data_IF_192665373982
#
_entry.id   IF_192665373982
#
_cell.length_a   1.000
_cell.length_b   1.000
_cell.length_c   1.000
_cell.angle_alpha   90.00
_cell.angle_beta   90.00
_cell.angle_gamma   90.00
#
_symmetry.space_group_name_H-M   'P 1'
#
loop_
_entity.id
_entity.type
_entity.pdbx_description
1 polymer ?
#
# COMPACT_ATOMS: atom_id res chain seq x y z
N UNK A 1 14.06 31.29 4.50
CA UNK A 1 13.00 29.38 5.19
C UNK A 1 14.07 28.74 5.47
N UNK A 2 15.48 28.75 5.07
CA UNK A 2 16.01 27.60 5.52
C UNK A 2 16.31 27.24 7.13
N UNK A 3 16.20 28.74 7.73
CA UNK A 3 16.80 28.79 9.13
C UNK A 3 15.55 28.30 10.36
N UNK A 4 14.22 28.26 10.02
CA UNK A 4 12.96 27.89 10.65
C UNK A 4 12.73 26.49 11.05
N UNK A 5 13.56 26.15 9.56
CA UNK A 5 13.44 24.10 9.86
C UNK A 5 14.34 23.86 11.27
N UNK A 6 15.46 24.30 11.53
CA UNK A 6 16.18 24.06 12.40
C UNK A 6 16.03 24.30 13.49
N UNK A 7 14.96 25.18 13.88
CA UNK A 7 14.37 25.34 15.14
C UNK A 7 13.55 24.84 15.44
N UNK A 8 13.00 23.80 14.68
CA UNK A 8 11.53 23.21 15.23
C UNK A 8 12.27 21.93 15.06
N UNK A 9 13.47 21.47 14.45
CA UNK A 9 14.29 19.86 15.22
C UNK A 9 14.22 20.06 16.73
N UNK A 10 15.15 20.80 17.31
CA UNK A 10 15.98 21.60 18.09
C UNK A 10 14.57 21.32 19.22
N UNK A 11 13.43 21.97 19.08
CA UNK A 11 12.39 21.85 19.75
C UNK A 11 12.20 20.25 20.22
N UNK A 12 11.84 19.59 19.58
CA UNK A 12 11.39 18.03 19.31
C UNK A 12 12.50 17.05 20.20
N UNK A 13 14.03 17.54 20.71
CA UNK A 13 14.93 16.65 21.11
C UNK A 13 14.49 16.31 22.81
N UNK A 14 14.14 17.25 23.30
CA UNK A 14 14.17 17.48 24.90
C UNK A 14 12.84 16.69 24.70
N UNK A 15 11.62 15.91 24.50
CA UNK A 15 10.38 15.50 24.53
C UNK A 15 10.51 14.02 24.31
N UNK A 16 11.93 13.47 23.72
CA UNK A 16 11.96 12.14 23.67
C UNK A 16 12.90 10.96 24.40
N UNK A 17 13.14 12.17 25.41
CA UNK A 17 14.02 11.63 26.95
C UNK A 17 13.26 10.78 27.74
N UNK A 18 11.85 10.89 27.70
CA UNK A 18 10.83 10.97 28.59
C UNK A 18 9.48 10.11 28.22
N UNK A 19 9.57 9.27 26.77
CA UNK A 19 8.92 9.34 25.67
C UNK A 19 8.53 7.86 25.85
N UNK A 20 7.68 7.26 26.43
CA UNK A 20 7.62 5.31 25.98
C UNK A 20 8.00 5.05 24.74
N UNK A 21 8.72 4.84 24.25
CA UNK A 21 8.77 3.93 22.81
C UNK A 21 8.65 2.81 22.86
N UNK A 22 8.15 2.22 21.23
CA UNK A 22 7.63 0.83 20.85
C UNK A 22 7.58 0.91 19.36
N UNK A 23 7.71 -0.51 19.15
CA UNK A 23 8.08 -0.89 17.52
C UNK A 23 6.63 -2.30 17.95
N UNK A 24 6.52 -1.68 16.62
CA UNK A 24 4.80 -2.42 16.20
C UNK A 24 4.82 -3.01 14.70
N UNK A 25 5.16 -4.45 14.73
CA UNK A 25 5.07 -5.73 13.97
C UNK A 25 3.44 -5.66 13.29
N UNK A 26 3.63 -5.79 12.27
CA UNK A 26 2.36 -5.74 11.23
C UNK A 26 2.08 -6.97 10.27
N UNK A 27 1.33 -7.78 10.41
CA UNK A 27 0.98 -9.00 9.28
C UNK A 27 -0.10 -9.38 8.85
N UNK A 28 -0.46 -9.32 7.83
CA UNK A 28 -1.89 -9.13 7.22
C UNK A 28 -2.38 -9.11 5.80
N UNK A 29 -2.95 -8.33 5.21
CA UNK A 29 -3.39 -8.85 3.66
C UNK A 29 -3.52 -6.97 3.58
N UNK A 30 -3.15 -6.61 2.30
CA UNK A 30 -3.83 -5.83 1.41
C UNK A 30 -4.59 -5.91 0.39
N UNK A 31 -5.46 -5.06 0.27
CA UNK A 31 -6.78 -4.92 -0.57
C UNK A 31 -6.96 -3.98 -0.99
N UNK A 32 -6.01 -3.95 -2.67
CA UNK A 32 -6.59 -2.29 -3.47
C UNK A 32 -7.61 -2.03 -3.70
N UNK A 33 -7.98 -0.91 -3.98
CA UNK A 33 -9.88 -0.28 -4.36
C UNK A 33 -10.25 -0.92 -5.10
N UNK A 34 -11.51 -1.20 -4.85
CA UNK A 34 -12.01 -1.83 -6.08
C UNK A 34 -12.34 -1.23 -7.45
N UNK A 35 -12.97 -1.97 -8.34
CA UNK A 35 -12.78 -0.96 -9.69
C UNK A 35 -13.33 -0.32 -9.80
N UNK A 36 -14.90 -0.42 -9.30
CA UNK A 36 -15.70 0.97 -9.34
C UNK A 36 -15.75 2.48 -8.81
N UNK A 37 -14.40 1.72 -8.07
CA UNK A 37 -13.93 3.32 -7.02
C UNK A 37 -12.59 4.06 -7.84
N UNK A 38 -11.96 3.57 -8.91
CA UNK A 38 -10.89 3.65 -9.89
C UNK A 38 -10.98 4.71 -11.09
N UNK A 39 -9.81 5.77 -11.10
CA UNK A 39 -10.17 6.63 -12.18
C UNK A 39 -9.90 6.12 -13.49
N UNK A 40 -10.39 6.31 -14.31
CA UNK A 40 -11.09 5.88 -15.78
C UNK A 40 -9.85 4.89 -16.59
N UNK A 41 -9.10 6.37 -16.23
CA UNK A 41 -7.27 5.80 -16.81
C UNK A 41 -6.62 5.42 -16.08
N UNK A 42 -7.37 4.27 -14.69
CA UNK A 42 -6.45 3.72 -14.06
C UNK A 42 -5.85 2.29 -15.45
N UNK A 43 -4.81 2.00 -15.12
CA UNK A 43 -4.27 0.52 -15.85
C UNK A 43 -4.59 -0.41 -16.00
N UNK A 44 -4.87 -0.85 -14.47
CA UNK A 44 -6.08 -2.26 -14.25
C UNK A 44 -7.37 -1.91 -14.99
N UNK A 45 -8.35 -0.68 -14.80
CA UNK A 45 -9.44 -0.74 -15.68
C UNK A 45 -9.45 -0.65 -17.25
N UNK A 46 -8.24 -0.17 -17.74
CA UNK A 46 -7.96 -0.15 -19.24
C UNK A 46 -7.52 -1.55 -19.37
N UNK A 47 -7.09 -2.05 -18.73
CA UNK A 47 -6.61 -3.21 -19.16
C UNK A 47 -7.76 -4.87 -19.37
N UNK A 48 -9.10 -4.46 -18.15
CA UNK A 48 -10.22 -5.37 -18.12
C UNK A 48 -10.90 -5.20 -19.49
N UNK A 49 -10.87 -3.98 -20.46
CA UNK A 49 -11.25 -4.15 -21.20
C UNK A 49 -10.94 -5.62 -22.31
N UNK A 50 -10.12 -5.86 -22.58
CA UNK A 50 -9.40 -6.55 -23.78
C UNK A 50 -8.76 -8.03 -22.72
N UNK A 51 -8.20 -7.44 -21.31
CA UNK A 51 -8.48 -8.82 -20.48
C UNK A 51 -9.11 -9.25 -19.47
N UNK A 52 -9.24 -10.47 -18.95
CA UNK A 52 -9.82 -11.70 -18.20
C UNK A 52 -9.17 -11.34 -16.74
N UNK A 53 -9.33 -10.77 -15.90
CA UNK A 53 -9.03 -10.72 -14.74
C UNK A 53 -9.88 -10.05 -13.84
N UNK A 54 -9.79 -10.31 -11.94
CA UNK A 54 -10.81 -8.86 -11.42
C UNK A 54 -9.25 -8.40 -10.44
N UNK A 55 -9.99 -7.11 -10.22
CA UNK A 55 -8.42 -5.94 -9.22
C UNK A 55 -8.66 -6.80 -7.92
N UNK A 56 -9.54 -7.42 -7.85
CA UNK A 56 -9.25 -8.08 -6.03
C UNK A 56 -8.35 -9.66 -6.35
N UNK A 57 -7.73 -9.89 -7.52
CA UNK A 57 -7.20 -11.10 -7.72
C UNK A 57 -5.37 -10.37 -7.15
N UNK A 58 -5.62 -9.21 -7.00
CA UNK A 58 -3.80 -8.51 -6.77
C UNK A 58 -4.17 -8.27 -5.15
N UNK A 59 -5.04 -8.66 -4.94
CA UNK A 59 -5.45 -8.88 -3.23
C UNK A 59 -4.32 -9.50 -2.85
N UNK A 60 -3.58 -9.23 -1.66
CA UNK A 60 -2.19 -10.36 -1.31
C UNK A 60 -2.17 -9.59 -0.21
N UNK A 61 -0.81 -10.86 0.74
CA UNK A 61 -0.08 -10.60 2.06
C UNK A 61 0.47 -9.37 2.20
N UNK A 62 0.55 -8.68 3.19
CA UNK A 62 1.27 -7.13 3.33
C UNK A 62 2.12 -7.62 4.58
N UNK A 63 3.28 -7.26 5.17
CA UNK A 63 3.69 -6.92 6.16
C UNK A 63 4.32 -5.41 6.26
N UNK A 64 4.42 -5.15 7.68
CA UNK A 64 4.95 -3.75 7.86
C UNK A 64 5.46 -3.72 9.39
N UNK A 65 6.41 -2.60 9.82
CA UNK A 65 6.89 -2.11 10.74
C UNK A 65 6.47 -0.89 11.01
N UNK A 66 6.22 -0.21 12.54
CA UNK A 66 6.56 1.03 12.72
C UNK A 66 6.91 1.34 13.87
N UNK A 67 7.20 2.37 14.59
CA UNK A 67 8.30 2.96 15.34
C UNK A 67 7.27 3.68 16.19
N UNK A 68 6.38 3.92 16.95
CA UNK A 68 5.52 4.64 17.78
C UNK A 68 6.66 5.54 19.04
N UNK A 69 6.51 6.51 19.31
CA UNK A 69 6.57 7.20 20.14
C UNK A 69 5.39 7.87 21.21
N UNK A 70 5.13 7.23 22.30
CA UNK A 70 4.18 8.28 22.71
C UNK A 70 4.09 9.35 23.21
N UNK A 71 3.37 10.11 23.16
CA UNK A 71 3.19 11.74 23.03
C UNK A 71 2.29 12.09 24.51
N UNK A 72 2.71 12.19 25.17
CA UNK A 72 1.69 11.92 26.55
C UNK A 72 0.79 10.96 27.10
N UNK A 73 -0.20 10.82 27.62
CA UNK A 73 -1.41 9.60 27.95
C UNK A 73 -2.30 9.48 26.92
N UNK A 74 -2.28 10.09 25.63
CA UNK A 74 -3.50 9.84 24.79
C UNK A 74 -2.86 9.91 22.87
N UNK A 75 -1.97 10.11 23.35
CA UNK A 75 -1.11 10.41 21.73
C UNK A 75 0.09 9.53 21.48
N UNK A 76 0.10 9.26 20.07
CA UNK A 76 1.33 8.45 19.38
C UNK A 76 1.46 9.02 18.04
N UNK A 77 2.70 9.29 17.96
CA UNK A 77 3.24 9.43 16.68
C UNK A 77 3.99 8.38 16.35
N UNK A 78 3.85 7.83 14.71
CA UNK A 78 4.11 6.66 14.32
C UNK A 78 5.24 6.75 12.62
N UNK A 79 6.62 6.60 13.15
CA UNK A 79 7.53 6.16 11.90
C UNK A 79 7.08 4.75 11.17
N UNK A 80 6.93 4.50 10.26
CA UNK A 80 6.58 2.87 9.66
C UNK A 80 6.94 2.71 8.05
N UNK A 81 7.13 1.98 7.83
CA UNK A 81 7.68 1.37 6.54
C UNK A 81 6.92 0.18 6.25
N UNK A 82 5.79 -0.69 5.21
CA UNK A 82 5.27 -1.89 4.51
C UNK A 82 6.12 -1.98 3.37
N UNK A 83 6.10 -3.41 3.43
CA UNK A 83 6.07 -3.96 1.51
C UNK A 83 4.83 -4.83 1.57
N UNK A 84 4.17 -4.76 0.33
CA UNK A 84 3.07 -5.72 -0.16
C UNK A 84 3.74 -6.13 -1.82
N UNK A 85 3.57 -7.17 -2.11
CA UNK A 85 3.41 -8.01 -3.67
C UNK A 85 2.74 -8.78 -4.25
N UNK A 86 2.11 -9.01 -5.36
CA UNK A 86 1.49 -10.23 -5.67
C UNK A 86 1.35 -9.74 -7.21
N UNK A 87 0.85 -11.14 -7.76
CA UNK A 87 1.00 -11.48 -9.32
C UNK A 87 -0.39 -11.90 -9.37
N UNK A 88 -1.09 -11.57 -10.60
CA UNK A 88 -2.31 -12.13 -11.21
C UNK A 88 -2.38 -12.53 -12.74
N UNK A 89 -2.57 -13.59 -12.69
CA UNK A 89 -2.51 -13.52 -14.43
C UNK A 89 -4.03 -13.41 -15.18
N UNK A 90 -3.53 -13.20 -16.12
CA UNK A 90 -4.80 -12.11 -16.77
C UNK A 90 -4.52 -12.64 -18.38
N UNK A 91 -5.79 -13.23 -18.86
CA UNK A 91 -6.13 -13.95 -19.91
C UNK A 91 -6.96 -13.01 -20.68
N UNK A 92 -6.82 -13.13 -22.71
CA UNK A 92 -7.06 -12.48 -23.58
C UNK A 92 -8.55 -12.34 -23.87
N UNK A 93 -9.66 -11.97 -23.68
CA UNK A 93 -10.78 -11.99 -23.70
C UNK A 93 -11.61 -12.47 -25.32
N UNK A 94 -10.50 -11.93 -26.32
CA UNK A 94 -10.70 -11.93 -27.83
C UNK A 94 -10.06 -12.89 -28.61
N UNK A 95 -9.32 -13.11 -28.27
CA UNK A 95 -8.18 -13.67 -28.75
C UNK A 95 -7.54 -15.07 -28.38
N UNK A 96 -7.38 -16.29 -29.19
CA UNK A 96 -6.33 -17.43 -28.54
C UNK A 96 -5.30 -17.50 -29.83
N UNK A 97 -4.04 -18.45 -29.23
CA UNK A 97 -3.52 -18.75 -30.68
C UNK A 97 -3.39 -19.53 -31.60
N UNK A 98 -3.74 -19.12 -32.76
CA UNK A 98 -4.61 -19.60 -33.90
C UNK A 98 -3.28 -20.65 -34.29
N UNK A 99 -4.30 -21.58 -34.54
CA UNK A 99 -4.39 -23.30 -34.69
C UNK A 99 -3.98 -24.17 -33.35
N UNK A 100 -3.65 -23.49 -32.30
CA UNK A 100 -4.15 -24.39 -31.16
C UNK A 100 -5.16 -23.99 -30.36
N UNK A 101 -5.09 -22.90 -30.00
CA UNK A 101 -6.17 -22.55 -29.55
C UNK A 101 -6.42 -22.36 -27.85
N UNK A 102 -5.11 -21.79 -27.44
CA UNK A 102 -4.93 -21.82 -26.27
C UNK A 102 -4.56 -20.72 -25.79
N UNK A 103 -4.88 -20.23 -24.90
CA UNK A 103 -5.22 -18.37 -23.86
C UNK A 103 -4.04 -17.97 -24.13
N UNK A 104 -4.22 -16.37 -24.61
CA UNK A 104 -2.89 -16.17 -24.51
C UNK A 104 -3.01 -14.89 -23.09
N UNK A 105 -1.92 -15.65 -22.54
CA UNK A 105 -1.87 -15.03 -21.20
C UNK A 105 -0.73 -13.79 -21.01
N UNK A 106 -0.79 -12.91 -20.11
CA UNK A 106 -0.01 -11.87 -19.07
C UNK A 106 -0.07 -12.05 -18.01
N UNK A 107 1.02 -11.59 -17.21
CA UNK A 107 0.84 -11.71 -15.50
C UNK A 107 1.12 -10.13 -15.26
N UNK A 108 0.23 -9.77 -14.94
CA UNK A 108 0.00 -8.72 -14.29
C UNK A 108 0.83 -8.35 -12.96
N UNK A 109 1.61 -7.75 -12.33
CA UNK A 109 2.09 -7.38 -11.22
C UNK A 109 2.30 -6.19 -10.66
N UNK A 110 1.80 -5.92 -9.52
CA UNK A 110 1.97 -4.89 -8.63
C UNK A 110 2.76 -4.82 -6.99
N UNK A 111 3.96 -4.22 -7.07
CA UNK A 111 4.28 -3.98 -5.93
C UNK A 111 4.10 -2.42 -5.15
N UNK A 112 4.10 -2.57 -3.84
CA UNK A 112 4.36 -1.45 -3.24
C UNK A 112 4.75 -1.50 -1.87
N UNK A 113 5.74 -0.11 -1.81
CA UNK A 113 6.33 -0.09 -0.08
C UNK A 113 5.89 0.83 0.42
N UNK A 114 5.38 1.03 1.02
CA UNK A 114 4.48 2.24 2.07
C UNK A 114 5.47 2.65 3.51
N UNK A 115 6.21 3.80 3.02
CA UNK A 115 6.40 4.66 3.84
C UNK A 115 5.57 5.53 4.48
N UNK A 116 5.55 5.68 5.85
CA UNK A 116 4.12 6.53 6.27
C UNK A 116 4.56 7.16 7.56
N UNK A 117 4.49 8.38 8.29
CA UNK A 117 4.52 9.24 9.54
C UNK A 117 2.99 9.20 9.47
N UNK A 118 2.45 9.01 10.96
CA UNK A 118 1.03 9.10 11.83
C UNK A 118 1.30 9.65 12.61
N UNK A 119 -0.45 9.94 13.62
CA UNK A 119 -0.32 10.84 14.38
C UNK A 119 -1.44 9.85 14.94
N UNK A 120 -1.44 9.31 16.03
CA UNK A 120 -2.79 8.27 16.58
C UNK A 120 -3.45 8.76 17.84
N UNK A 121 -4.92 8.95 18.10
CA UNK A 121 -5.39 9.20 19.47
C UNK A 121 -5.94 7.84 20.29
N UNK A 122 -5.77 7.98 21.22
CA UNK A 122 -5.77 6.96 22.09
C UNK A 122 -6.95 7.68 22.98
N UNK A 123 -8.10 6.90 22.89
CA UNK A 123 -9.16 7.75 24.34
C UNK A 123 -9.53 7.56 25.23
N UNK A 124 -8.70 6.13 25.32
CA UNK A 124 -8.21 5.31 26.90
C UNK A 124 -7.47 5.66 27.51
N UNK A 125 -6.51 6.13 26.19
CA UNK A 125 -4.84 5.94 26.77
C UNK A 125 -4.54 5.19 27.02
N UNK A 126 -2.74 5.07 27.31
CA UNK A 126 -1.91 4.01 27.41
C UNK A 126 -2.38 3.26 28.80
N UNK A 127 -3.87 2.20 28.73
CA UNK A 127 -4.00 1.23 29.85
C UNK A 127 -3.59 0.11 29.44
N UNK A 128 -3.95 -0.54 30.77
CA UNK A 128 -3.35 -1.61 31.09
C UNK A 128 -4.85 -2.89 30.70
N UNK A 129 -5.37 -2.31 29.81
CA UNK A 129 -6.99 -3.25 29.40
C UNK A 129 -6.31 -3.01 27.62
N UNK A 130 -8.05 -3.00 27.20
CA UNK A 130 -7.90 -2.70 25.65
C UNK A 130 -7.53 -1.38 25.23
N UNK A 131 -6.66 -1.19 24.48
CA UNK A 131 -6.32 0.27 23.75
C UNK A 131 -6.87 0.54 22.40
N UNK A 132 -8.65 1.12 22.57
CA UNK A 132 -8.23 1.56 20.96
C UNK A 132 -7.91 2.59 20.19
N UNK A 133 -7.58 2.65 19.43
CA UNK A 133 -7.20 3.84 18.66
C UNK A 133 -7.40 3.88 17.56
N UNK A 134 -7.68 5.30 17.11
CA UNK A 134 -7.52 5.95 15.63
C UNK A 134 -6.36 6.81 15.36
N UNK A 135 -5.97 7.33 13.87
CA UNK A 135 -5.10 7.88 13.54
C UNK A 135 -5.14 8.21 12.42
N UNK A 136 -4.24 9.38 12.08
CA UNK A 136 -4.26 9.56 10.67
C UNK A 136 -2.57 10.35 9.83
N UNK A 137 -2.26 10.24 8.78
CA UNK A 137 -0.67 10.63 8.46
C UNK A 137 -0.66 10.69 6.97
N UNK A 138 0.34 10.80 6.61
CA UNK A 138 0.92 10.62 5.07
C UNK A 138 1.53 9.76 4.50
N UNK A 139 1.20 9.54 3.74
CA UNK A 139 2.06 7.96 3.33
C UNK A 139 3.18 8.58 2.06
N UNK A 140 4.61 8.03 1.52
CA UNK A 140 5.31 7.99 0.05
C UNK A 140 5.61 6.24 0.03
N UNK A 141 4.77 6.56 -1.25
CA UNK A 141 4.41 5.03 -1.75
C UNK A 141 4.93 5.20 -3.05
N UNK A 142 6.41 4.04 -2.80
CA UNK A 142 7.04 3.21 -3.76
C UNK A 142 6.54 2.40 -4.27
N UNK A 143 6.24 2.12 -5.64
CA UNK A 143 5.83 1.34 -6.72
C UNK A 143 6.48 0.74 -7.21
N UNK A 144 5.50 -0.43 -8.48
CA UNK A 144 6.46 -0.91 -9.61
C UNK A 144 4.87 -1.46 -9.56
N UNK A 145 4.76 -1.56 -10.90
CA UNK A 145 3.87 -2.17 -11.91
C UNK A 145 4.41 -2.71 -13.15
N UNK A 146 3.90 -3.99 -13.39
CA UNK A 146 4.79 -4.18 -14.57
C UNK A 146 3.81 -5.68 -15.04
N UNK A 147 3.48 -5.49 -16.43
CA UNK A 147 2.94 -6.75 -17.66
C UNK A 147 3.94 -7.59 -18.55
N UNK A 148 3.31 -8.75 -18.04
CA UNK A 148 4.61 -9.79 -18.66
C UNK A 148 3.83 -10.75 -19.22
N UNK A 149 4.38 -10.96 -20.91
CA UNK A 149 3.64 -12.31 -20.99
C UNK A 149 3.03 -12.18 -22.88
N UNK A 150 2.31 -12.70 -23.03
CA UNK A 150 1.96 -12.76 -24.93
C UNK A 150 0.40 -11.50 -24.88
N UNK A 151 1.08 -10.48 -25.59
CA UNK A 151 -0.28 -9.66 -26.08
C UNK A 151 -1.18 -9.51 -27.38
N UNK A 152 -1.67 -9.22 -27.78
CA UNK A 152 -1.97 -9.20 -29.41
C UNK A 152 -1.35 -7.60 -29.54
N UNK A 153 -1.00 -7.70 -30.28
CA UNK A 153 -0.83 -5.80 -31.43
C UNK A 153 -1.87 -5.14 -31.77
N UNK A 154 -1.85 -4.27 -32.03
CA UNK A 154 -2.51 -3.50 -32.43
C UNK A 154 -3.21 -3.33 -33.98
N UNK A 155 -2.56 -4.84 -34.51
CA UNK A 155 -3.21 -5.51 -35.88
C UNK A 155 -3.97 -5.95 -36.04
N UNK A 156 -4.45 -6.52 -34.35
CA UNK A 156 -5.28 -8.03 -33.73
C UNK A 156 -5.27 -9.18 -34.46
N UNK A 157 -3.59 -9.25 -34.71
CA UNK A 157 -3.74 -10.21 -35.92
C UNK A 157 -1.97 -10.88 -34.90
N UNK A 158 -1.12 -9.69 -34.91
CA UNK A 158 0.44 -10.65 -34.24
C UNK A 158 -0.02 -10.65 -32.77
N UNK A 159 0.79 -11.72 -32.26
CA UNK A 159 0.72 -11.74 -30.96
C UNK A 159 2.51 -11.83 -30.64
N UNK A 160 2.68 -10.69 -29.57
CA UNK A 160 4.38 -10.30 -29.35
C UNK A 160 4.18 -10.31 -28.32
N UNK A 161 5.36 -11.46 -27.76
CA UNK A 161 6.22 -11.14 -26.43
C UNK A 161 6.34 -10.10 -25.62
N UNK A 162 5.62 -9.35 -24.50
CA UNK A 162 5.98 -8.10 -24.22
C UNK A 162 6.35 -8.17 -22.62
N UNK A 163 7.14 -7.42 -21.74
CA UNK A 163 7.67 -7.07 -20.76
C UNK A 163 7.13 -5.58 -20.19
N UNK A 164 6.33 -4.60 -19.91
CA UNK A 164 5.86 -3.62 -19.69
C UNK A 164 6.44 -3.43 -18.33
N UNK A 165 6.82 -1.94 -18.05
CA UNK A 165 6.98 -2.03 -16.62
C UNK A 165 7.07 -0.23 -16.52
N UNK A 166 6.27 0.07 -14.90
CA UNK A 166 6.78 1.54 -14.53
C UNK A 166 6.70 1.54 -13.30
N UNK A 167 7.29 2.14 -12.54
CA UNK A 167 7.77 2.42 -10.91
C UNK A 167 7.87 3.84 -10.63
N UNK A 168 7.50 4.04 -9.29
CA UNK A 168 7.68 5.56 -8.64
C UNK A 168 7.23 5.61 -7.51
N UNK A 169 7.35 6.59 -6.91
CA UNK A 169 6.97 7.74 -6.18
C UNK A 169 6.16 8.37 -5.58
N UNK A 170 4.77 7.90 -5.11
CA UNK A 170 3.77 8.68 -5.15
C UNK A 170 3.12 9.20 -3.27
N UNK A 171 2.82 10.67 -2.87
CA UNK A 171 2.67 10.71 -1.73
C UNK A 171 0.70 10.66 -1.84
N UNK A 172 0.61 10.08 -0.35
CA UNK A 172 -1.00 10.49 -0.18
C UNK A 172 -1.36 9.91 1.05
N UNK A 173 -2.75 10.74 1.43
CA UNK A 173 -3.22 10.46 2.84
C UNK A 173 -2.98 8.96 3.29
N UNK A 174 -2.92 9.02 4.80
CA UNK A 174 -3.19 7.28 5.46
C UNK A 174 -3.88 7.55 6.43
N UNK A 175 -5.02 6.84 6.64
CA UNK A 175 -6.17 6.75 7.90
C UNK A 175 -5.82 5.53 8.63
N UNK A 176 -6.22 5.05 9.85
CA UNK A 176 -6.02 4.13 10.44
C UNK A 176 -7.04 4.02 11.38
N UNK A 177 -7.08 2.68 12.21
CA UNK A 177 -8.03 2.23 13.37
C UNK A 177 -7.43 0.90 14.09
N UNK A 178 -7.21 0.76 15.15
CA UNK A 178 -7.11 -0.48 15.40
C UNK A 178 -7.44 -0.48 16.95
N UNK A 179 -7.19 -1.96 17.68
CA UNK A 179 -6.60 -2.31 18.91
C UNK A 179 -5.75 -2.93 19.39
N UNK A 180 -5.37 -2.35 20.72
CA UNK A 180 -4.16 -3.44 21.11
C UNK A 180 -4.27 -3.58 22.42
N UNK A 181 -4.11 -5.08 23.18
CA UNK A 181 -4.14 -5.15 24.18
C UNK A 181 -2.74 -5.59 24.85
N UNK A 182 -2.39 -4.64 25.54
CA UNK A 182 -1.09 -5.24 26.77
C UNK A 182 -1.13 -5.94 27.52
N UNK A 183 0.37 -7.02 26.86
CA UNK A 183 0.15 -8.09 28.35
C UNK A 183 1.89 -7.91 27.99
N UNK A 184 2.05 -7.13 29.64
CA UNK A 184 3.27 -6.98 29.71
C UNK A 184 3.91 -6.03 29.13
N UNK A 185 5.21 -6.23 28.47
CA UNK A 185 6.27 -5.55 27.72
C UNK A 185 6.10 -5.57 26.22
N UNK A 186 4.83 -6.87 26.12
CA UNK A 186 4.02 -7.37 24.67
C UNK A 186 2.76 -6.66 24.50
N UNK A 187 2.23 -5.98 23.08
CA UNK A 187 1.02 -5.75 22.92
C UNK A 187 0.85 -6.55 21.54
N UNK A 188 -0.70 -6.93 21.71
CA UNK A 188 -0.98 -7.82 20.66
C UNK A 188 -2.32 -7.16 19.95
N UNK A 189 -2.78 -7.01 18.82
CA UNK A 189 -3.66 -6.67 18.54
C UNK A 189 -4.38 -6.31 17.09
N UNK A 190 -5.07 -5.69 16.37
CA UNK A 190 -5.48 -5.50 14.90
C UNK A 190 -5.49 -4.25 14.79
N UNK A 191 -5.57 -4.28 13.31
CA UNK A 191 -5.25 -2.53 13.09
C UNK A 191 -5.99 -2.73 11.14
N UNK A 192 -6.68 -1.68 11.08
CA UNK A 192 -6.90 -1.66 9.50
C UNK A 192 -6.48 -0.28 8.83
N UNK A 193 -5.81 -0.46 7.76
CA UNK A 193 -5.44 1.12 7.48
C UNK A 193 -5.78 1.23 5.91
N UNK A 194 -6.55 2.52 5.87
CA UNK A 194 -6.20 2.85 4.47
C UNK A 194 -5.75 3.99 3.85
N UNK A 195 -5.32 3.55 2.80
CA UNK A 195 -4.46 5.00 1.45
C UNK A 195 -5.19 5.01 0.83
N UNK A 196 -4.47 6.28 -0.22
CA UNK A 196 -5.12 6.53 -1.55
C UNK A 196 -3.49 7.31 -1.97
N UNK A 197 -3.24 7.06 -3.25
CA UNK A 197 -2.30 7.33 -3.95
C UNK A 197 -2.57 7.51 -4.89
N UNK A 198 -1.89 7.81 -6.08
CA UNK A 198 -2.05 7.73 -7.72
C UNK A 198 -0.51 7.87 -8.56
N UNK A 199 0.06 6.98 -8.78
CA UNK A 199 1.15 6.80 -9.87
C UNK A 199 0.41 7.22 -11.24
N UNK A 200 2.03 7.93 -11.72
CA UNK A 200 1.81 7.56 -13.50
C UNK A 200 2.79 7.51 -14.12
N UNK A 201 2.12 6.41 -15.12
CA UNK A 201 2.84 5.03 -15.45
C UNK A 201 3.38 6.43 -16.66
N UNK A 202 4.99 5.12 -17.25
CA UNK A 202 5.45 6.18 -18.06
C UNK A 202 5.00 6.04 -19.58
N UNK A 203 5.24 6.74 -20.70
CA UNK A 203 4.48 7.08 -21.88
C UNK A 203 5.22 6.49 -22.76
N UNK A 204 6.30 6.05 -22.63
CA UNK A 204 6.63 5.15 -23.32
C UNK A 204 6.85 3.92 -23.43
N UNK A 205 6.33 3.16 -22.65
CA UNK A 205 5.85 1.84 -22.04
C UNK A 205 4.34 1.32 -22.46
N UNK A 206 4.04 1.40 -23.59
CA UNK A 206 2.80 0.91 -24.32
C UNK A 206 1.66 0.49 -23.36
N UNK A 207 1.60 0.90 -22.01
CA UNK A 207 -0.01 0.50 -21.11
C UNK A 207 -0.74 1.22 -21.49
N UNK A 208 -2.12 0.40 -21.18
CA UNK A 208 -3.50 0.55 -22.05
C UNK A 208 -3.60 2.23 -20.94
N UNK A 209 -3.74 1.91 -19.69
CA UNK A 209 -3.91 3.23 -18.81
C UNK A 209 -2.67 3.87 -18.81
N UNK A 210 -2.99 5.71 -18.18
CA UNK A 210 -1.86 6.46 -17.54
C UNK A 210 -1.46 6.52 -16.46
N UNK A 211 -2.36 6.01 -15.57
CA UNK A 211 -2.51 6.12 -14.26
C UNK A 211 -2.57 4.72 -13.62
N UNK A 212 -1.80 4.66 -12.21
CA UNK A 212 -1.72 3.49 -11.49
C UNK A 212 -2.78 3.82 -9.92
N UNK A 213 -3.77 3.26 -9.74
CA UNK A 213 -4.08 3.15 -8.28
C UNK A 213 -3.44 2.62 -6.71
N UNK A 214 -2.87 3.30 -6.40
CA UNK A 214 -2.18 2.59 -5.25
C UNK A 214 -2.88 2.33 -3.97
N UNK A 215 -3.96 2.79 -4.00
CA UNK A 215 -5.14 2.71 -2.78
C UNK A 215 -5.68 2.09 -2.35
N UNK A 216 -6.64 1.32 -1.39
CA UNK A 216 -6.79 -0.27 -0.89
C UNK A 216 -6.56 0.13 0.92
N UNK A 217 -7.27 -1.01 1.29
CA UNK A 217 -6.98 -1.13 2.65
C UNK A 217 -6.51 -2.06 3.00
N UNK A 218 -5.55 -2.21 4.15
CA UNK A 218 -4.42 -3.16 4.59
C UNK A 218 -5.66 -3.11 6.34
N UNK A 219 -5.28 -5.12 6.02
CA UNK A 219 -5.72 -5.40 7.39
C UNK A 219 -4.88 -6.32 8.14
N UNK A 220 -4.57 -5.96 9.06
CA UNK A 220 -3.25 -6.86 9.84
C UNK A 220 -3.71 -7.59 11.37
N UNK A 221 -3.16 -7.95 12.03
CA UNK A 221 -2.66 -8.74 13.08
C UNK A 221 -1.27 -7.79 13.53
N UNK A 222 -1.59 -7.48 15.11
CA UNK A 222 -0.22 -6.26 15.01
C UNK A 222 0.29 -6.91 16.50
N UNK A 223 1.70 -6.91 16.27
CA UNK A 223 2.65 -7.16 17.81
C UNK A 223 3.63 -5.79 18.19
N UNK A 224 3.24 -5.18 19.25
CA UNK A 224 4.04 -4.31 19.41
C UNK A 224 4.89 -4.62 21.18
N UNK A 225 6.29 -4.28 20.48
CA UNK A 225 7.08 -4.04 21.81
C UNK A 225 7.62 -2.73 22.41
N UNK A 226 7.13 -2.61 23.72
CA UNK A 226 7.30 -1.27 24.99
C UNK A 226 8.88 -1.40 24.87
N UNK A 227 9.60 -0.28 25.12
CA UNK A 227 11.00 -0.30 25.53
C UNK A 227 11.34 1.07 25.92
#
# INVERSE_FOLDING_TARGET
MRRFLTVAVLVLIPAITSAQQSLNLSLGGFSPRPEDSRDRQDVLVQDRSFLAFNVGDLSGFAIGGEYLLALGRNFDAGVGIGFYQRSTAAVDRFNEFAGTGDPIVADLKLRVVPVSATFRFLPLGHSNGIVPYIGAGVGAFGWRYSESGDFVASDNRTIIHGNFAGSGWNTGPVVLGGLRIPIGSVGVGGEIRWQSAIGNLPSDQDFAGTKIDLGGLTYSFTINFKF
#
